data_IF_220111492837
#
_entry.id   IF_220111492837
#
_cell.length_a   1.000
_cell.length_b   1.000
_cell.length_c   1.000
_cell.angle_alpha   90.00
_cell.angle_beta   90.00
_cell.angle_gamma   90.00
#
_symmetry.space_group_name_H-M   'P 1'
#
loop_
_entity.id
_entity.type
_entity.pdbx_description
1 polymer ?
#
# COMPACT_ATOMS: atom_id res chain seq x y z
N UNK A 1 0.33 -17.76 47.36
CA UNK A 1 0.55 -16.25 48.37
C UNK A 1 0.52 -15.28 48.24
N UNK A 2 -0.25 -14.21 48.37
CA UNK A 2 0.05 -12.90 47.93
C UNK A 2 0.58 -11.85 49.14
N UNK A 3 1.35 -11.15 48.86
CA UNK A 3 2.12 -10.07 49.27
C UNK A 3 2.52 -9.13 48.46
N UNK A 4 2.66 -7.82 48.88
CA UNK A 4 1.95 -6.75 49.53
C UNK A 4 2.70 -5.38 48.92
N UNK A 5 1.63 -4.33 48.43
CA UNK A 5 1.57 -3.07 48.38
C UNK A 5 1.65 -2.34 49.37
N UNK A 6 2.60 -1.86 49.43
CA UNK A 6 3.11 -0.52 50.68
C UNK A 6 1.39 0.60 50.17
N UNK A 7 1.48 1.20 51.65
CA UNK A 7 0.09 2.19 51.39
C UNK A 7 0.87 3.57 52.14
N UNK A 8 0.74 4.82 51.46
CA UNK A 8 0.54 6.01 52.65
C UNK A 8 -0.66 6.53 52.85
N UNK A 9 -1.03 6.99 53.85
CA UNK A 9 -2.13 7.88 53.37
C UNK A 9 -2.13 9.59 54.14
N UNK A 10 -1.95 10.20 53.28
CA UNK A 10 -2.37 11.61 53.80
C UNK A 10 -3.87 12.11 53.83
N UNK A 11 -4.87 12.55 54.85
CA UNK A 11 -5.68 13.06 54.98
C UNK A 11 -6.50 14.14 54.55
N UNK A 12 -8.21 14.19 54.27
CA UNK A 12 -8.60 15.74 53.73
C UNK A 12 -9.48 16.18 54.80
N UNK A 13 -9.46 17.46 54.01
CA UNK A 13 -10.30 18.57 54.56
C UNK A 13 -10.51 19.55 53.52
N UNK A 14 -11.61 20.44 52.88
CA UNK A 14 -12.97 19.98 53.03
C UNK A 14 -13.66 21.17 52.35
N UNK A 15 -14.99 20.91 52.18
CA UNK A 15 -16.38 21.97 51.39
C UNK A 15 -16.26 22.07 50.39
N UNK A 16 -17.01 23.25 49.72
CA UNK A 16 -18.04 22.59 48.13
C UNK A 16 -17.95 23.87 47.67
N UNK A 17 -18.72 23.77 46.00
CA UNK A 17 -19.36 24.95 45.68
C UNK A 17 -18.58 26.27 44.56
N UNK A 18 -19.21 26.32 43.75
CA UNK A 18 -19.40 26.97 42.65
C UNK A 18 -18.46 27.81 41.81
N UNK A 19 -18.19 27.57 40.08
CA UNK A 19 -18.56 28.84 39.11
C UNK A 19 -18.31 29.74 39.24
N UNK A 20 -17.82 30.59 38.02
CA UNK A 20 -17.42 32.06 37.39
C UNK A 20 -15.64 32.26 37.87
N UNK A 21 -14.69 32.82 37.22
CA UNK A 21 -14.71 33.79 36.32
C UNK A 21 -14.35 33.58 34.90
N UNK A 22 -14.50 34.31 33.85
CA UNK A 22 -13.91 34.59 32.68
C UNK A 22 -12.75 35.60 33.12
N UNK A 23 -12.18 35.58 32.69
CA UNK A 23 -11.30 36.92 32.17
C UNK A 23 -10.65 37.03 30.50
N UNK A 24 -11.07 37.89 29.91
CA UNK A 24 -10.62 38.11 28.47
C UNK A 24 -9.69 38.73 28.60
N UNK A 25 -8.54 39.22 27.17
CA UNK A 25 -8.19 40.63 27.34
C UNK A 25 -8.00 40.34 25.58
N UNK A 26 -8.56 41.80 24.78
CA UNK A 26 -8.76 41.37 23.66
C UNK A 26 -7.58 42.72 23.09
N UNK A 27 -7.17 42.28 21.75
CA UNK A 27 -6.74 43.16 20.15
C UNK A 27 -5.77 44.12 20.59
N UNK A 28 -5.18 44.54 19.91
CA UNK A 28 -4.53 44.17 18.62
C UNK A 28 -3.09 44.25 17.95
N UNK A 29 -2.42 44.61 17.14
CA UNK A 29 -2.65 44.81 15.35
C UNK A 29 -2.27 43.74 14.34
N UNK A 30 -2.26 43.48 13.58
CA UNK A 30 -1.64 42.35 12.65
C UNK A 30 -0.33 43.11 12.09
N UNK A 31 0.83 42.06 11.80
CA UNK A 31 1.47 42.47 10.29
C UNK A 31 1.95 40.82 10.30
N UNK A 32 1.79 40.44 8.85
CA UNK A 32 1.49 38.67 8.55
C UNK A 32 2.82 38.35 8.08
N UNK A 33 2.95 37.49 8.19
CA UNK A 33 3.58 36.42 6.69
C UNK A 33 2.23 34.81 7.25
N UNK A 34 1.82 34.94 6.03
CA UNK A 34 1.40 34.08 4.97
C UNK A 34 1.94 33.50 3.96
N UNK A 35 2.17 32.29 3.85
CA UNK A 35 2.22 31.16 3.09
C UNK A 35 3.59 30.20 2.76
N UNK A 36 3.24 28.81 2.43
CA UNK A 36 2.40 28.76 1.24
C UNK A 36 2.49 26.91 1.50
N UNK A 37 1.37 26.19 1.12
CA UNK A 37 1.59 24.89 -0.31
C UNK A 37 1.93 23.85 0.42
N UNK A 38 1.37 22.84 1.32
CA UNK A 38 0.95 21.78 1.24
C UNK A 38 0.03 21.79 -0.31
N UNK A 39 0.42 21.48 -1.36
CA UNK A 39 -0.45 20.98 -2.75
C UNK A 39 -1.02 19.49 -2.32
N UNK A 40 -2.70 19.57 -1.51
CA UNK A 40 -3.52 18.72 -1.58
C UNK A 40 -3.99 18.42 -2.78
N UNK A 41 -3.45 17.12 -3.95
CA UNK A 41 -4.35 17.37 -4.95
C UNK A 41 -6.04 16.82 -4.38
N UNK A 42 -7.07 17.39 -5.48
CA UNK A 42 -8.24 17.21 -5.04
C UNK A 42 -8.17 15.71 -5.35
N UNK A 43 -9.14 14.98 -4.19
CA UNK A 43 -8.95 13.30 -3.69
C UNK A 43 -9.27 12.47 -4.93
N UNK A 44 -10.22 13.14 -6.24
CA UNK A 44 -10.55 12.84 -7.46
C UNK A 44 -9.24 13.35 -8.38
N UNK A 45 -8.27 14.10 -8.37
CA UNK A 45 -7.19 14.22 -9.41
C UNK A 45 -6.08 12.35 -8.61
N UNK A 46 -6.33 12.23 -7.51
CA UNK A 46 -5.63 11.39 -7.04
C UNK A 46 -6.34 9.50 -8.20
N UNK A 47 -7.26 9.65 -7.70
CA UNK A 47 -8.45 8.51 -8.25
C UNK A 47 -8.12 8.43 -9.45
N UNK A 48 -8.28 9.51 -10.55
CA UNK A 48 -8.13 9.24 -11.80
C UNK A 48 -6.61 9.08 -12.34
N UNK A 49 -5.75 9.52 -11.85
CA UNK A 49 -3.87 9.18 -11.54
C UNK A 49 -4.03 7.83 -11.60
N UNK A 50 -4.31 6.72 -10.18
CA UNK A 50 -4.17 5.77 -10.15
C UNK A 50 -5.04 4.58 -10.86
N UNK A 51 -6.39 5.12 -11.63
CA UNK A 51 -6.66 3.87 -12.46
C UNK A 51 -6.31 4.30 -13.85
N UNK A 52 -5.48 5.42 -14.18
CA UNK A 52 -4.52 5.26 -15.16
C UNK A 52 -3.64 4.35 -15.30
N UNK A 53 -2.67 4.20 -14.28
CA UNK A 53 -1.61 3.56 -13.77
C UNK A 53 -2.35 2.34 -13.66
N UNK A 54 -3.88 1.55 -12.98
CA UNK A 54 -4.43 0.86 -12.81
C UNK A 54 -4.52 -0.06 -14.50
N UNK A 55 -5.32 0.98 -15.28
CA UNK A 55 -5.57 0.75 -16.44
C UNK A 55 -4.30 0.07 -17.37
N UNK A 56 -3.01 1.05 -17.52
CA UNK A 56 -1.76 0.42 -18.65
C UNK A 56 -1.27 -0.51 -17.90
N UNK A 57 -1.67 -1.03 -16.50
CA UNK A 57 -0.56 -2.14 -16.32
C UNK A 57 -1.77 -3.72 -16.38
N UNK A 58 -3.15 -3.84 -16.68
CA UNK A 58 -4.00 -4.78 -17.11
C UNK A 58 -2.93 -5.41 -18.18
N UNK A 59 -2.22 -4.93 -18.85
CA UNK A 59 -1.41 -6.00 -20.10
C UNK A 59 -0.18 -6.19 -19.88
N UNK A 60 0.18 -6.06 -18.34
CA UNK A 60 1.78 -6.45 -17.95
C UNK A 60 1.69 -7.07 -17.18
N UNK A 61 0.76 -6.97 -15.88
CA UNK A 61 0.98 -7.74 -14.40
C UNK A 61 -0.64 -8.39 -14.61
N UNK A 62 -0.29 -9.34 -13.80
CA UNK A 62 -1.32 -10.93 -13.75
C UNK A 62 -2.38 -10.01 -12.62
N UNK A 63 -3.89 -10.09 -12.71
CA UNK A 63 -4.49 -10.18 -11.67
C UNK A 63 -5.06 -10.64 -10.97
N UNK A 64 -5.44 -10.31 -9.66
CA UNK A 64 -5.49 -11.19 -8.28
C UNK A 64 -6.79 -12.36 -8.27
N UNK A 65 -7.48 -12.02 -8.79
CA UNK A 65 -8.84 -12.87 -9.90
C UNK A 65 -8.34 -14.28 -10.39
N UNK A 66 -7.17 -14.35 -10.65
CA UNK A 66 -6.11 -15.46 -11.08
C UNK A 66 -5.84 -16.64 -10.21
N UNK A 67 -6.06 -16.03 -8.60
CA UNK A 67 -5.63 -16.78 -8.06
C UNK A 67 -6.67 -17.74 -8.08
N UNK A 68 -5.97 -19.07 -7.82
CA UNK A 68 -6.81 -20.31 -7.61
C UNK A 68 -7.61 -20.53 -6.35
N UNK A 69 -6.40 -20.27 -5.25
CA UNK A 69 -7.28 -20.38 -3.55
C UNK A 69 -7.71 -19.00 -2.83
N UNK A 70 -8.73 -19.08 -2.48
CA UNK A 70 -9.27 -18.19 -1.79
C UNK A 70 -8.56 -17.69 -0.98
N UNK A 71 -7.80 -16.73 -1.01
CA UNK A 71 -6.76 -16.10 0.43
C UNK A 71 -7.75 -15.18 1.18
N UNK A 72 -6.82 -15.35 2.52
CA UNK A 72 -7.79 -14.28 3.43
C UNK A 72 -7.37 -12.98 3.01
N UNK A 73 -8.33 -11.78 3.13
CA UNK A 73 -7.97 -10.28 2.29
C UNK A 73 -6.78 -9.60 2.60
N UNK A 74 -6.18 -9.94 3.94
CA UNK A 74 -5.14 -9.21 4.03
C UNK A 74 -3.31 -10.02 3.54
N UNK A 75 -4.02 -11.50 3.11
CA UNK A 75 -2.72 -11.99 2.31
C UNK A 75 -2.71 -11.81 1.18
N UNK A 76 -4.18 -11.80 0.08
CA UNK A 76 -4.26 -11.11 -0.93
C UNK A 76 -3.70 -9.73 -1.05
N UNK A 77 -3.84 -8.70 0.06
CA UNK A 77 -3.39 -7.68 -0.44
C UNK A 77 -1.66 -7.27 0.10
N UNK A 78 -1.20 -8.48 0.57
CA UNK A 78 0.23 -8.61 0.74
C UNK A 78 0.83 -8.80 -0.20
N UNK A 79 0.26 -9.82 -1.37
CA UNK A 79 0.72 -10.29 -2.45
C UNK A 79 0.42 -9.15 -3.40
N UNK A 80 -0.33 -7.62 -3.26
CA UNK A 80 -1.01 -7.34 -4.61
C UNK A 80 -0.22 -5.82 -4.69
N UNK A 81 -0.05 -5.43 -5.69
CA UNK A 81 0.71 -4.11 -5.22
C UNK A 81 -0.99 -3.15 -5.47
N UNK A 82 -0.26 -2.14 -4.18
CA UNK A 82 -0.84 -1.20 -3.52
C UNK A 82 -1.33 0.09 -4.20
N UNK A 83 -1.12 0.14 -5.63
CA UNK A 83 -0.92 1.52 -6.77
C UNK A 83 -1.91 0.63 -8.16
N UNK A 84 -1.72 -0.57 -8.55
CA UNK A 84 -2.35 -0.94 -9.59
C UNK A 84 -3.22 -2.18 -8.87
N UNK A 85 -3.73 -2.59 -7.99
CA UNK A 85 -4.23 -3.96 -7.35
C UNK A 85 -4.59 -4.90 -8.18
N UNK A 86 -3.32 -5.47 -9.03
CA UNK A 86 -2.79 -6.20 -9.24
C UNK A 86 -1.59 -7.68 -8.49
N UNK A 87 -1.34 -8.38 -9.05
CA UNK A 87 -0.19 -9.16 -8.45
C UNK A 87 1.24 -8.34 -8.49
N UNK A 88 1.66 -8.42 -7.62
CA UNK A 88 3.02 -7.58 -7.34
C UNK A 88 3.81 -8.51 -8.82
N UNK A 89 4.55 -7.88 -9.76
CA UNK A 89 5.50 -7.76 -10.82
C UNK A 89 6.68 -6.84 -10.35
N UNK A 90 8.03 -7.73 -10.53
CA UNK A 90 9.25 -6.97 -10.25
C UNK A 90 9.08 -6.28 -8.63
N UNK A 91 8.67 -6.63 -7.58
CA UNK A 91 8.21 -6.24 -6.15
C UNK A 91 9.68 -5.12 -6.16
N UNK A 92 8.85 -3.83 -5.13
CA UNK A 92 10.11 -2.90 -4.19
C UNK A 92 9.30 -3.10 -3.23
N UNK A 93 10.35 -2.81 -2.33
CA UNK A 93 9.68 -3.15 -0.69
C UNK A 93 10.44 -1.54 -0.57
N UNK A 94 9.36 -0.13 0.07
CA UNK A 94 9.68 0.91 0.63
C UNK A 94 10.34 1.11 1.78
N UNK A 95 11.07 1.92 2.42
CA UNK A 95 11.89 2.49 3.69
C UNK A 95 10.57 1.70 5.05
N UNK A 96 9.50 2.09 4.71
CA UNK A 96 8.40 1.80 5.64
C UNK A 96 7.43 0.63 5.37
N UNK A 97 8.70 -0.49 4.78
CA UNK A 97 7.75 -1.62 4.54
C UNK A 97 7.00 -2.30 3.49
N UNK A 98 5.91 -1.07 3.01
CA UNK A 98 4.80 -1.28 1.38
C UNK A 98 5.64 -1.83 1.04
N UNK A 99 4.88 -2.75 -0.08
CA UNK A 99 5.37 -2.78 -1.57
C UNK A 99 4.35 -2.81 -2.85
N UNK A 100 4.70 -2.61 -3.64
CA UNK A 100 4.73 -2.13 -5.14
C UNK A 100 5.66 -2.72 -6.06
N UNK A 101 4.66 -2.78 -7.46
CA UNK A 101 5.26 -3.05 -8.52
C UNK A 101 7.05 -1.69 -9.05
N UNK A 102 7.70 -2.13 -9.14
CA UNK A 102 8.43 -0.85 -9.21
C UNK A 102 7.92 -0.05 -10.43
N UNK A 103 7.77 -0.79 -11.42
CA UNK A 103 6.70 0.24 -12.64
C UNK A 103 6.11 1.27 -12.11
N UNK A 104 4.99 0.88 -10.85
CA UNK A 104 3.88 1.49 -10.37
C UNK A 104 4.42 2.55 -9.60
N UNK A 105 5.03 2.39 -8.40
CA UNK A 105 5.76 3.52 -7.06
C UNK A 105 6.64 4.31 -8.13
N UNK A 106 7.51 4.24 -9.59
CA UNK A 106 8.06 5.18 -10.05
C UNK A 106 7.03 6.01 -10.79
N UNK A 107 5.78 5.66 -11.36
CA UNK A 107 5.06 6.12 -12.21
C UNK A 107 4.18 7.10 -11.05
N UNK A 108 4.04 6.66 -9.43
CA UNK A 108 3.30 7.04 -9.17
C UNK A 108 4.04 8.85 -8.31
N UNK A 109 5.15 8.44 -7.72
CA UNK A 109 6.38 9.65 -7.30
C UNK A 109 6.43 10.35 -8.29
N UNK A 110 6.47 10.70 -9.94
CA UNK A 110 6.40 10.93 -11.24
C UNK A 110 5.48 12.23 -11.00
N UNK A 111 4.01 11.78 -10.61
CA UNK A 111 2.41 12.32 -10.68
C UNK A 111 2.29 12.75 -8.99
N UNK A 112 2.49 11.90 -8.37
CA UNK A 112 1.67 12.83 -7.12
C UNK A 112 3.24 12.85 -5.97
N UNK A 113 3.92 12.64 -6.25
CA UNK A 113 5.52 13.30 -5.50
C UNK A 113 5.86 11.79 -4.47
N UNK A 114 7.10 12.21 -3.80
CA UNK A 114 7.93 11.46 -3.25
C UNK A 114 7.05 10.88 -1.70
N UNK A 115 5.94 10.20 -1.61
CA UNK A 115 5.48 9.44 -0.58
C UNK A 115 4.97 8.02 -1.21
N UNK A 116 4.70 7.36 -0.09
CA UNK A 116 4.37 5.87 0.31
C UNK A 116 2.71 6.06 -0.02
N UNK A 117 2.20 5.57 -1.27
CA UNK A 117 0.42 5.56 -1.69
C UNK A 117 -0.33 4.63 -0.39
N UNK A 118 0.44 4.22 0.21
CA UNK A 118 -0.40 3.45 1.69
C UNK A 118 -0.14 4.50 2.72
N UNK A 119 0.75 4.46 3.06
CA UNK A 119 0.73 5.43 4.57
C UNK A 119 0.97 6.80 4.75
N UNK A 120 1.54 7.02 3.44
CA UNK A 120 1.87 8.89 2.99
C UNK A 120 3.28 9.30 3.90
N UNK A 121 3.99 8.08 4.29
CA UNK A 121 5.24 8.48 5.04
C UNK A 121 6.02 8.87 3.96
N UNK A 122 7.03 9.72 3.97
CA UNK A 122 8.19 9.94 3.05
C UNK A 122 9.13 8.92 2.20
N UNK A 123 9.11 9.01 1.08
CA UNK A 123 9.50 7.37 0.59
C UNK A 123 10.23 8.18 -1.34
N UNK A 124 11.78 7.95 -1.10
CA UNK A 124 12.35 8.64 -2.30
C UNK A 124 12.93 7.26 -3.33
N UNK A 125 12.84 7.73 -5.12
CA UNK A 125 13.24 6.37 -5.29
C UNK A 125 14.08 5.41 -5.02
N UNK A 126 14.99 6.25 -4.54
CA UNK A 126 16.62 5.64 -3.76
C UNK A 126 16.11 4.32 -2.80
N UNK A 127 14.90 5.14 -2.20
CA UNK A 127 14.69 4.00 -0.89
C UNK A 127 13.99 2.80 -1.10
N UNK A 128 13.96 2.83 -2.33
CA UNK A 128 13.47 1.57 -2.95
C UNK A 128 14.02 -0.13 -3.04
N UNK A 129 13.84 -0.91 -2.11
CA UNK A 129 14.99 -2.18 -1.73
C UNK A 129 14.16 -3.51 -2.39
N UNK A 130 14.48 -4.31 -3.22
CA UNK A 130 14.26 -5.56 -3.14
C UNK A 130 13.66 -5.64 -2.07
N UNK A 131 12.26 -6.88 -1.82
CA UNK A 131 11.55 -7.77 -0.67
C UNK A 131 12.89 -8.64 -0.19
N UNK A 132 12.58 -8.97 0.83
CA UNK A 132 13.30 -10.17 1.35
C UNK A 132 12.87 -11.74 0.64
N UNK A 133 13.71 -12.31 0.93
CA UNK A 133 13.71 -13.42 -0.66
C UNK A 133 12.59 -14.64 -0.33
N UNK A 134 12.69 -14.41 1.42
CA UNK A 134 11.02 -15.39 1.85
C UNK A 134 9.91 -15.19 0.90
N UNK A 135 9.79 -13.77 1.09
CA UNK A 135 8.62 -13.38 0.86
C UNK A 135 8.55 -13.68 -0.97
N UNK A 136 9.70 -12.91 -1.72
CA UNK A 136 9.98 -14.07 -2.99
C UNK A 136 9.65 -15.00 -3.69
N UNK A 137 9.99 -15.93 -2.22
CA UNK A 137 9.62 -17.36 -2.89
C UNK A 137 8.19 -17.81 -2.51
N UNK A 138 7.54 -16.98 -1.52
CA UNK A 138 5.83 -17.21 -1.18
C UNK A 138 5.36 -16.53 -2.65
N UNK A 139 5.89 -15.58 -2.77
CA UNK A 139 4.71 -15.18 -4.32
C UNK A 139 5.38 -15.35 -5.40
N UNK A 140 6.20 -15.98 -5.90
CA UNK A 140 6.76 -17.14 -6.99
C UNK A 140 5.91 -18.71 -6.58
N UNK A 141 5.41 -18.67 -5.13
CA UNK A 141 4.49 -19.92 -5.15
C UNK A 141 3.26 -19.81 -5.06
N UNK A 142 2.74 -18.64 -5.58
CA UNK A 142 1.36 -18.55 -5.45
C UNK A 142 1.01 -19.16 -7.20
N UNK A 143 -0.55 -19.80 -6.65
CA UNK A 143 -0.92 -20.38 -8.34
C UNK A 143 -2.53 -19.85 -8.96
N UNK A 144 -1.85 -19.69 -9.99
CA UNK A 144 -2.67 -19.31 -11.08
C UNK A 144 -3.84 -19.69 -11.95
N UNK A 145 -4.66 -19.57 -12.25
CA UNK A 145 -5.21 -20.11 -13.33
C UNK A 145 -4.63 -19.55 -15.04
N UNK A 146 -4.45 -20.31 -15.86
CA UNK A 146 -3.97 -20.45 -17.33
C UNK A 146 -5.23 -18.74 -17.80
N UNK A 147 -4.73 -17.83 -18.56
CA UNK A 147 -5.54 -16.63 -19.16
C UNK A 147 -6.04 -17.09 -20.57
N UNK A 148 -5.31 -18.61 -21.28
CA UNK A 148 -5.64 -18.88 -22.62
C UNK A 148 -7.00 -19.55 -22.75
N UNK A 149 -7.85 -19.16 -23.16
CA UNK A 149 -9.37 -20.17 -23.63
C UNK A 149 -8.91 -21.61 -24.69
N UNK A 150 -9.67 -22.51 -23.54
CA UNK A 150 -8.94 -23.68 -23.62
C UNK A 150 -7.79 -24.49 -23.26
N UNK A 151 -7.23 -24.28 -22.17
CA UNK A 151 -6.19 -23.97 -21.14
C UNK A 151 -6.54 -23.75 -19.86
N UNK A 152 -6.82 -25.27 -19.09
CA UNK A 152 -7.39 -25.40 -17.47
C UNK A 152 -6.37 -25.77 -16.63
N UNK A 153 -5.04 -25.21 -17.04
CA UNK A 153 -3.39 -25.90 -16.42
C UNK A 153 -4.00 -24.59 -15.38
N UNK A 154 -3.41 -25.07 -14.21
CA UNK A 154 -3.08 -23.97 -13.08
C UNK A 154 -1.59 -23.98 -12.38
N UNK A 155 -1.09 -23.17 -12.90
CA UNK A 155 0.39 -22.60 -12.95
C UNK A 155 1.43 -22.05 -11.57
N UNK A 156 2.50 -22.20 -11.04
CA UNK A 156 2.88 -21.35 -10.47
C UNK A 156 3.80 -19.93 -11.21
N UNK A 157 3.11 -19.05 -10.12
CA UNK A 157 3.62 -17.19 -10.53
C UNK A 157 4.88 -17.07 -11.21
N UNK A 158 5.58 -18.28 -10.04
CA UNK A 158 6.87 -18.21 -10.76
C UNK A 158 7.72 -18.59 -12.23
N UNK A 159 6.35 -19.49 -12.69
CA UNK A 159 6.62 -20.30 -14.08
C UNK A 159 5.65 -19.81 -14.86
N UNK A 160 4.75 -18.58 -14.76
CA UNK A 160 3.83 -18.55 -15.20
C UNK A 160 4.35 -18.32 -17.03
N UNK A 161 5.15 -17.21 -16.78
CA UNK A 161 5.60 -16.56 -17.82
C UNK A 161 6.35 -18.01 -19.40
N UNK A 162 6.90 -18.85 -18.78
CA UNK A 162 7.30 -20.33 -19.43
C UNK A 162 6.01 -20.77 -20.15
N UNK A 163 5.12 -21.12 -19.38
CA UNK A 163 4.06 -21.95 -19.65
C UNK A 163 3.20 -20.95 -20.76
N UNK A 164 3.04 -19.51 -20.90
CA UNK A 164 2.55 -19.00 -21.42
C UNK A 164 2.91 -19.24 -23.18
N UNK A 165 4.39 -19.12 -22.64
CA UNK A 165 5.29 -18.99 -24.34
C UNK A 165 5.36 -20.14 -24.78
N UNK A 166 4.34 -21.22 -24.17
CA UNK A 166 4.57 -22.45 -24.70
C UNK A 166 3.04 -22.45 -25.61
N UNK A 167 2.36 -21.46 -25.18
CA UNK A 167 0.72 -21.57 -25.87
C UNK A 167 1.13 -20.78 -27.18
N UNK A 168 2.11 -19.43 -27.16
CA UNK A 168 2.88 -19.14 -28.24
C UNK A 168 3.35 -20.04 -29.62
N UNK A 169 3.94 -20.72 -29.26
CA UNK A 169 4.38 -21.68 -30.06
C UNK A 169 4.18 -22.74 -30.85
N UNK A 170 2.89 -23.15 -29.76
CA UNK A 170 2.14 -23.98 -30.64
C UNK A 170 1.14 -23.21 -31.47
N UNK A 171 0.77 -22.48 -31.55
CA UNK A 171 0.15 -21.31 -32.20
C UNK A 171 0.52 -20.91 -33.77
N UNK A 172 1.90 -20.83 -33.52
CA UNK A 172 2.81 -20.90 -34.70
C UNK A 172 3.37 -21.75 -35.73
N UNK A 173 2.65 -23.15 -35.12
CA UNK A 173 3.24 -24.58 -35.77
C UNK A 173 1.92 -24.62 -36.43
N UNK A 174 0.59 -23.84 -36.79
CA UNK A 174 -1.20 -24.33 -36.77
C UNK A 174 -1.10 -23.40 -38.35
N UNK A 175 -0.01 -22.96 -39.09
CA UNK A 175 -0.02 -21.84 -40.33
C UNK A 175 0.90 -22.37 -41.11
#
# INVERSE_FOLDING_TARGET
DVCRSSKNRGKRKGTMNQNFLIKKKKMSVEHGLKNKNGNISPLWKKTRTLNQIKNKCKQIHLDSNLLVIDYPSDFTKSVTCQVCEHILFDPVQTSCKHLFCRICILKYFKMMGCYCPSCRHTCFPTDLTPPVKSFLNILNSLILKCTVAGCDEEILLGKYSQHISKHTEMKGKET
#
